data_IF_742642069603
#
_entry.id   IF_742642069603
#
_cell.length_a   1.000
_cell.length_b   1.000
_cell.length_c   1.000
_cell.angle_alpha   90.00
_cell.angle_beta   90.00
_cell.angle_gamma   90.00
#
_symmetry.space_group_name_H-M   'P 1'
#
loop_
_entity.id
_entity.type
_entity.pdbx_description
1 polymer ?
#
# COMPACT_ATOMS: atom_id res chain seq x y z
N UNK A 1 16.10 14.11 -9.21
CA UNK A 1 15.84 15.12 -8.39
C UNK A 1 15.28 16.38 -9.60
N UNK A 2 14.15 15.88 -10.01
CA UNK A 2 13.50 16.97 -11.55
C UNK A 2 12.90 18.07 -10.54
N UNK A 3 12.11 19.10 -11.56
CA UNK A 3 11.96 20.32 -10.97
C UNK A 3 10.47 21.00 -10.40
N UNK A 4 9.85 19.44 -10.04
CA UNK A 4 8.75 19.06 -9.24
C UNK A 4 8.43 19.84 -8.29
N UNK A 5 9.39 20.02 -7.26
CA UNK A 5 9.18 20.46 -5.94
C UNK A 5 8.68 22.06 -5.84
N UNK A 6 8.78 22.75 -6.83
CA UNK A 6 8.46 24.07 -6.57
C UNK A 6 7.44 24.61 -6.89
N UNK A 7 6.01 23.61 -7.44
CA UNK A 7 4.66 24.08 -7.44
C UNK A 7 3.35 23.07 -6.42
N UNK A 8 3.70 22.46 -5.41
CA UNK A 8 2.67 21.64 -4.52
C UNK A 8 1.94 22.75 -3.99
N UNK A 9 0.86 22.68 -4.78
CA UNK A 9 -0.25 23.95 -4.28
C UNK A 9 -0.86 23.58 -3.01
N UNK A 10 -0.95 24.41 -1.75
CA UNK A 10 -1.46 24.31 -0.58
C UNK A 10 -2.36 23.73 -0.68
N UNK A 11 -2.70 22.62 0.47
CA UNK A 11 -4.05 22.24 0.22
C UNK A 11 -5.43 23.18 0.32
N UNK A 12 -6.45 23.19 -0.41
CA UNK A 12 -7.58 24.16 -0.72
C UNK A 12 -8.59 23.37 0.84
N UNK A 13 -9.28 24.38 1.28
CA UNK A 13 -10.39 23.91 1.82
C UNK A 13 -11.40 22.66 0.85
N UNK A 14 -11.41 23.18 -0.37
CA UNK A 14 -12.48 22.60 -0.77
C UNK A 14 -11.56 20.58 -1.17
N UNK A 15 -10.04 20.79 -0.89
CA UNK A 15 -9.26 19.83 -1.21
C UNK A 15 -9.83 18.96 0.22
N UNK A 16 -9.86 19.51 1.22
CA UNK A 16 -9.78 19.37 2.57
C UNK A 16 -11.47 18.26 2.67
N UNK A 17 -12.33 18.99 2.32
CA UNK A 17 -13.49 18.67 2.50
C UNK A 17 -14.03 17.69 1.48
N UNK A 18 -13.03 17.80 0.42
CA UNK A 18 -13.54 16.46 -0.47
C UNK A 18 -12.93 15.28 0.29
N UNK A 19 -11.87 15.56 0.57
CA UNK A 19 -11.12 13.76 1.17
C UNK A 19 -11.93 13.35 2.08
N UNK A 20 -12.52 14.27 2.91
CA UNK A 20 -13.26 13.50 3.72
C UNK A 20 -14.41 13.12 3.69
N UNK A 21 -15.19 13.66 2.47
CA UNK A 21 -16.94 13.26 1.94
C UNK A 21 -15.78 11.79 1.02
N UNK A 22 -14.64 11.92 0.29
CA UNK A 22 -14.13 10.44 -0.44
C UNK A 22 -14.01 9.78 0.37
N UNK A 23 -13.25 9.81 1.49
CA UNK A 23 -13.11 8.59 2.80
C UNK A 23 -14.05 7.86 2.70
N UNK A 24 -15.46 8.78 3.31
CA UNK A 24 -16.27 8.62 3.77
C UNK A 24 -17.30 7.18 2.73
N UNK A 25 -17.59 7.91 1.20
CA UNK A 25 -17.75 7.00 0.46
C UNK A 25 -17.45 6.16 -0.01
N UNK A 26 -15.58 6.20 -0.15
CA UNK A 26 -15.65 5.09 -0.59
C UNK A 26 -15.39 4.11 0.07
N UNK A 27 -15.47 4.13 1.72
CA UNK A 27 -15.51 3.22 2.82
C UNK A 27 -16.65 2.96 2.96
N UNK A 28 -18.03 3.28 2.66
CA UNK A 28 -19.18 2.84 2.43
C UNK A 28 -19.40 2.32 1.49
N UNK A 29 -18.89 2.26 0.17
CA UNK A 29 -19.26 1.62 -1.08
C UNK A 29 -18.26 0.58 -0.67
N UNK A 30 -17.07 0.30 -0.43
CA UNK A 30 -16.74 -1.39 0.13
C UNK A 30 -16.91 -2.01 0.74
N UNK A 31 -17.46 -1.52 1.84
CA UNK A 31 -18.61 -2.09 3.23
C UNK A 31 -19.72 -3.02 2.53
N UNK A 32 -20.38 -2.36 1.36
CA UNK A 32 -21.28 -3.04 0.88
C UNK A 32 -20.71 -4.76 0.62
N UNK A 33 -19.72 -5.04 0.22
CA UNK A 33 -19.04 -6.07 -0.14
C UNK A 33 -18.03 -6.61 0.45
N UNK A 34 -17.36 -6.11 1.76
CA UNK A 34 -16.31 -6.60 2.16
C UNK A 34 -16.87 -5.87 3.95
N UNK A 35 -16.83 -6.96 4.70
CA UNK A 35 -16.61 -6.78 6.33
C UNK A 35 -15.54 -6.40 6.81
N UNK A 36 -14.91 -5.32 6.93
CA UNK A 36 -14.05 -4.90 7.66
C UNK A 36 -13.76 -3.83 8.94
N UNK A 37 -12.44 -3.65 9.52
CA UNK A 37 -12.35 -2.62 10.13
C UNK A 37 -11.80 -1.39 9.10
N UNK A 38 -12.63 -0.25 9.94
CA UNK A 38 -12.16 1.47 8.81
C UNK A 38 -10.77 1.75 8.81
N UNK A 39 -10.37 1.22 9.65
CA UNK A 39 -8.68 1.07 9.86
C UNK A 39 -7.70 0.79 8.47
N UNK A 40 -8.39 -0.36 8.23
CA UNK A 40 -8.05 -0.98 6.82
C UNK A 40 -7.89 -0.16 5.80
N UNK A 41 -9.43 0.15 5.67
CA UNK A 41 -9.48 0.82 4.22
C UNK A 41 -8.81 2.38 4.09
N UNK A 42 -9.17 3.14 5.41
CA UNK A 42 -8.66 4.08 5.55
C UNK A 42 -6.91 3.98 5.48
N UNK A 43 -6.05 2.88 5.72
CA UNK A 43 -4.82 2.44 5.46
C UNK A 43 -4.52 2.33 4.21
N UNK A 44 -5.58 1.83 3.14
CA UNK A 44 -5.33 1.82 2.23
C UNK A 44 -5.78 2.70 1.03
N UNK A 45 -6.48 3.59 1.69
CA UNK A 45 -6.74 5.55 1.39
C UNK A 45 -5.07 6.23 1.26
N UNK A 46 -5.10 5.92 2.34
CA UNK A 46 -3.15 6.12 2.95
C UNK A 46 -2.31 6.38 1.66
N UNK A 47 -2.47 4.93 1.72
CA UNK A 47 -1.33 4.43 0.78
C UNK A 47 -1.78 4.71 -1.13
N UNK A 48 -2.76 4.90 -1.23
CA UNK A 48 -3.25 5.27 -2.42
C UNK A 48 -2.58 6.64 -2.98
N UNK A 49 -3.18 8.00 -1.57
CA UNK A 49 -2.77 9.35 -1.62
C UNK A 49 -1.46 9.79 -1.49
N UNK A 50 -0.52 8.54 -1.24
CA UNK A 50 0.82 8.43 -1.52
C UNK A 50 1.55 8.01 -2.69
N UNK A 51 0.55 7.84 -3.33
CA UNK A 51 1.22 6.94 -4.84
C UNK A 51 1.90 5.71 -4.56
N UNK A 52 1.79 5.13 -3.14
CA UNK A 52 2.71 4.32 -2.41
C UNK A 52 1.63 3.00 -2.87
N UNK A 53 2.36 1.30 -2.75
CA UNK A 53 1.95 0.18 -2.65
C UNK A 53 1.64 -0.52 -1.29
N UNK A 54 0.50 -1.22 -1.26
CA UNK A 54 0.20 -2.06 -0.34
C UNK A 54 0.29 -3.19 -0.22
N UNK A 55 1.24 -3.81 0.83
CA UNK A 55 1.56 -5.47 0.57
C UNK A 55 -0.21 -6.22 1.87
N UNK A 56 -0.71 -6.66 1.37
CA UNK A 56 -1.51 -7.98 2.36
C UNK A 56 -1.01 -9.45 2.81
N UNK A 57 -0.94 -9.41 3.90
CA UNK A 57 -0.52 -10.19 4.62
C UNK A 57 -1.67 -11.12 4.88
N UNK A 58 -2.18 -12.44 4.58
CA UNK A 58 -3.23 -13.03 5.80
C UNK A 58 -3.57 -14.75 5.35
N UNK A 59 -4.47 -15.36 5.75
CA UNK A 59 -4.68 -16.34 6.11
C UNK A 59 -5.15 -16.64 4.62
N UNK A 60 -5.27 -17.81 4.09
CA UNK A 60 -6.52 -18.20 3.06
C UNK A 60 -8.08 -18.12 3.26
N UNK A 61 -8.59 -17.31 2.08
CA UNK A 61 -10.41 -17.50 2.61
C UNK A 61 -10.70 -16.00 3.27
N UNK A 62 -10.13 -15.09 3.63
CA UNK A 62 -10.33 -13.58 4.27
C UNK A 62 -11.03 -12.99 2.93
N UNK A 63 -11.39 -13.73 2.01
CA UNK A 63 -11.65 -12.30 0.89
C UNK A 63 -10.53 -11.23 0.42
N UNK A 64 -9.56 -11.29 0.29
CA UNK A 64 -8.49 -10.50 0.37
C UNK A 64 -8.65 -9.88 -1.39
N UNK A 65 -8.85 -10.88 -2.05
CA UNK A 65 -9.37 -10.14 -3.43
C UNK A 65 -10.53 -9.65 -3.73
N UNK A 66 -11.77 -9.75 -2.75
CA UNK A 66 -12.46 -9.38 -2.78
C UNK A 66 -12.31 -8.07 -2.73
N UNK A 67 -11.74 -7.87 -1.02
CA UNK A 67 -11.45 -6.32 -0.71
C UNK A 67 -10.63 -5.50 -1.95
N UNK A 68 -9.78 -6.12 -2.37
CA UNK A 68 -8.73 -5.51 -3.58
C UNK A 68 -9.65 -4.82 -4.64
N UNK A 69 -10.59 -5.75 -5.01
CA UNK A 69 -11.63 -5.34 -6.29
C UNK A 69 -12.18 -4.72 -6.32
N UNK A 70 -13.04 -4.47 -4.49
CA UNK A 70 -14.33 -3.32 -4.51
C UNK A 70 -13.10 -2.01 -4.14
N UNK A 71 -12.12 -2.53 -3.64
CA UNK A 71 -11.52 -0.93 -3.17
C UNK A 71 -11.34 -0.36 -4.81
N UNK A 72 -10.66 -1.44 -5.64
CA UNK A 72 -10.48 -0.97 -7.40
C UNK A 72 -11.78 -0.20 -8.17
N UNK A 73 -12.53 -0.84 -7.54
CA UNK A 73 -13.93 -0.53 -8.38
C UNK A 73 -14.41 0.78 -7.71
N UNK A 74 -14.43 0.72 -6.51
CA UNK A 74 -14.90 2.33 -6.43
C UNK A 74 -14.21 3.68 -6.48
N UNK A 75 -12.96 3.45 -6.76
CA UNK A 75 -11.94 4.17 -7.20
C UNK A 75 -12.49 4.79 -8.67
N UNK A 76 -13.19 4.26 -9.54
CA UNK A 76 -13.31 4.41 -10.65
C UNK A 76 -12.03 3.81 -11.71
N UNK A 77 -11.14 3.32 -11.15
CA UNK A 77 -9.82 3.06 -11.91
C UNK A 77 -9.84 2.02 -12.78
N UNK A 78 -8.79 1.55 -13.91
CA UNK A 78 -9.07 0.73 -14.10
C UNK A 78 -8.06 -0.48 -13.32
N UNK A 79 -8.86 -1.66 -13.14
CA UNK A 79 -8.39 -2.70 -12.71
C UNK A 79 -7.91 -3.81 -13.10
N UNK A 80 -6.52 -4.81 -12.85
CA UNK A 80 -6.24 -5.80 -13.52
C UNK A 80 -6.03 -6.47 -12.16
N UNK A 81 -5.77 -8.01 -12.56
CA UNK A 81 -5.18 -8.98 -11.34
C UNK A 81 -4.38 -9.86 -12.18
N UNK A 82 -3.20 -10.04 -11.41
CA UNK A 82 -1.70 -10.85 -12.14
C UNK A 82 -2.17 -11.83 -10.61
N UNK A 83 -2.18 -13.26 -10.94
CA UNK A 83 -2.17 -14.30 -10.33
C UNK A 83 -0.82 -14.56 -10.77
N UNK A 84 0.14 -15.30 -9.74
CA UNK A 84 1.57 -14.96 -9.35
C UNK A 84 1.64 -16.80 -9.43
N UNK A 85 2.28 -17.37 -10.19
CA UNK A 85 1.99 -18.72 -9.98
C UNK A 85 4.53 -19.03 -10.73
N UNK A 86 4.64 -20.79 -10.17
CA UNK A 86 5.96 -20.58 -10.50
C UNK A 86 6.47 -20.66 -11.85
N UNK A 87 5.57 -20.47 -13.16
CA UNK A 87 5.47 -20.73 -14.30
C UNK A 87 5.56 -19.33 -14.96
N UNK A 88 5.21 -18.00 -14.28
CA UNK A 88 4.72 -16.89 -14.85
C UNK A 88 6.09 -16.77 -14.99
N UNK A 89 6.03 -15.56 -16.50
CA UNK A 89 7.27 -15.30 -17.16
C UNK A 89 7.27 -13.19 -16.59
N UNK A 90 8.37 -13.36 -16.37
CA UNK A 90 8.39 -10.94 -16.75
C UNK A 90 7.62 -10.53 -17.61
N UNK A 91 7.50 -11.35 -18.85
CA UNK A 91 6.69 -10.99 -19.91
C UNK A 91 5.62 -10.83 -20.12
N UNK A 92 4.91 -11.71 -18.82
CA UNK A 92 3.22 -11.82 -18.82
C UNK A 92 3.06 -10.72 -18.16
N UNK A 93 4.06 -10.00 -17.29
CA UNK A 93 3.58 -8.69 -16.25
C UNK A 93 3.41 -7.30 -17.17
N UNK A 94 4.43 -7.31 -17.88
CA UNK A 94 4.90 -6.17 -18.56
C UNK A 94 4.73 -5.99 -20.11
N UNK A 95 4.15 -7.10 -20.36
CA UNK A 95 4.21 -7.27 -21.94
C UNK A 95 4.56 -7.81 -22.88
N UNK A 96 4.60 -8.16 -24.52
CA UNK A 96 5.25 -8.89 -25.21
C UNK A 96 4.68 -8.37 -26.77
N UNK A 97 5.66 -8.27 -27.67
CA UNK A 97 5.32 -8.62 -29.32
C UNK A 97 5.20 -9.57 -29.54
N UNK A 98 3.67 -9.45 -30.10
CA UNK A 98 3.49 -10.93 -31.22
C UNK A 98 2.88 -10.30 -32.23
N UNK A 99 3.73 -11.42 -33.19
CA UNK A 99 3.37 -11.56 -34.91
C UNK A 99 2.18 -11.48 -35.10
N UNK A 100 1.28 -10.23 -35.80
CA UNK A 100 0.47 -9.40 -35.81
C UNK A 100 -0.08 -10.22 -38.05
N UNK A 101 -0.25 -11.29 -37.89
CA UNK A 101 -0.31 -12.40 -39.37
C UNK A 101 -0.70 -12.12 -40.35
N UNK A 102 -2.24 -10.63 -39.83
CA UNK A 102 -2.90 -10.00 -41.13
C UNK A 102 -1.68 -9.12 -41.41
N UNK A 103 -0.67 -8.00 -40.69
CA UNK A 103 -0.32 -7.08 -41.02
C UNK A 103 1.07 -7.39 -41.32
N UNK A 104 1.60 -8.44 -41.00
CA UNK A 104 3.17 -9.00 -41.06
C UNK A 104 4.05 -8.42 -40.22
N UNK A 105 3.75 -7.60 -38.90
CA UNK A 105 3.99 -6.67 -38.38
C UNK A 105 4.10 -7.40 -36.56
N UNK A 106 5.14 -6.70 -35.57
CA UNK A 106 4.86 -7.38 -34.43
C UNK A 106 4.39 -5.85 -33.48
N UNK A 107 2.99 -6.31 -33.44
CA UNK A 107 2.38 -5.22 -32.35
C UNK A 107 2.46 -6.02 -30.78
N UNK A 108 2.52 -4.65 -30.27
CA UNK A 108 3.10 -4.83 -28.48
C UNK A 108 1.38 -5.46 -28.05
N UNK A 109 1.54 -6.20 -27.16
CA UNK A 109 0.31 -6.42 -26.45
C UNK A 109 0.56 -6.24 -25.05
N UNK A 110 0.36 -5.24 -24.15
CA UNK A 110 0.47 -4.39 -22.71
C UNK A 110 0.06 -5.86 -21.91
N UNK A 111 0.73 -5.92 -21.24
CA UNK A 111 0.81 -6.58 -20.07
C UNK A 111 0.18 -5.83 -18.79
N UNK A 112 -0.77 -6.70 -18.10
CA UNK A 112 -1.55 -6.59 -16.98
C UNK A 112 -1.21 -5.33 -16.04
N UNK A 113 0.08 -4.69 -15.95
CA UNK A 113 0.69 -3.67 -15.34
C UNK A 113 0.23 -2.25 -15.90
N UNK A 114 -0.26 -2.72 -16.84
CA UNK A 114 -0.76 -1.38 -17.41
C UNK A 114 -2.16 -0.86 -17.05
N UNK A 115 -2.50 -0.69 -15.85
CA UNK A 115 -3.95 -0.32 -15.04
C UNK A 115 -3.12 0.29 -14.03
N UNK A 116 -4.24 1.21 -13.37
CA UNK A 116 -4.83 2.50 -12.50
C UNK A 116 -4.14 1.48 -11.04
N UNK A 117 -4.72 0.26 -10.72
CA UNK A 117 -4.84 -0.41 -10.01
C UNK A 117 -4.56 -2.02 -10.25
N UNK A 118 -3.31 -2.61 -9.60
CA UNK A 118 -2.84 -3.76 -9.87
C UNK A 118 -2.72 -4.78 -8.68
N UNK A 119 -3.71 -6.34 -8.47
CA UNK A 119 -3.85 -7.10 -8.00
C UNK A 119 -2.35 -7.69 -8.06
N UNK A 120 -1.38 -7.89 -7.40
CA UNK A 120 -0.91 -9.04 -7.40
C UNK A 120 -0.64 -10.34 -6.05
N UNK A 121 -1.59 -11.08 -7.01
CA UNK A 121 -2.54 -11.90 -5.92
C UNK A 121 -0.75 -13.69 -6.05
N UNK A 122 -0.96 -13.48 -4.03
CA UNK A 122 0.00 -14.48 -4.03
C UNK A 122 1.66 -14.15 -4.34
N UNK A 123 2.20 -12.94 -4.32
CA UNK A 123 3.30 -12.78 -5.14
C UNK A 123 4.44 -13.75 -4.41
N UNK A 124 4.66 -14.46 -3.50
CA UNK A 124 5.53 -14.95 -3.13
C UNK A 124 5.50 -16.53 -3.73
N UNK A 125 4.38 -16.91 -4.80
CA UNK A 125 4.58 -18.14 -5.86
C UNK A 125 5.74 -18.26 -6.80
N UNK A 126 5.70 -16.67 -7.54
CA UNK A 126 6.40 -16.54 -8.69
C UNK A 126 8.04 -16.34 -8.24
N UNK A 127 8.90 -16.94 -8.80
CA UNK A 127 10.58 -16.85 -8.58
C UNK A 127 11.15 -14.86 -8.56
N UNK A 128 11.31 -14.74 -8.20
CA UNK A 128 12.41 -13.86 -7.80
C UNK A 128 12.72 -12.78 -9.36
N UNK A 129 13.19 -13.43 -9.97
CA UNK A 129 12.95 -12.56 -11.59
C UNK A 129 11.78 -12.18 -12.27
N UNK A 130 10.39 -12.99 -11.73
CA UNK A 130 9.18 -12.38 -11.76
C UNK A 130 8.82 -11.46 -11.18
N UNK A 131 9.17 -11.91 -9.79
CA UNK A 131 8.53 -10.46 -8.55
C UNK A 131 9.61 -9.40 -9.01
N UNK A 132 10.53 -9.00 -9.62
CA UNK A 132 11.68 -8.46 -9.82
C UNK A 132 10.66 -7.44 -10.79
N UNK A 133 10.00 -7.81 -11.88
CA UNK A 133 9.49 -6.94 -12.74
C UNK A 133 8.30 -6.17 -12.52
N UNK A 134 7.41 -6.60 -11.38
CA UNK A 134 6.50 -5.82 -10.64
C UNK A 134 7.25 -4.99 -10.11
N UNK A 135 7.87 -5.21 -9.44
CA UNK A 135 8.70 -4.02 -8.61
C UNK A 135 9.75 -3.33 -8.53
N UNK A 136 10.42 -3.39 -10.22
CA UNK A 136 10.66 -2.46 -10.92
C UNK A 136 9.72 -1.21 -11.50
N UNK A 137 8.63 -1.79 -12.34
CA UNK A 137 6.97 -1.32 -12.50
C UNK A 137 7.07 -0.53 -11.53
N UNK A 138 6.73 -0.73 -10.32
CA UNK A 138 6.26 0.20 -8.78
C UNK A 138 7.04 1.08 -8.61
N UNK A 139 8.73 1.08 -8.98
CA UNK A 139 9.98 1.78 -8.55
C UNK A 139 9.81 2.99 -9.47
N UNK A 140 9.97 2.41 -10.51
CA UNK A 140 10.26 3.58 -11.73
C UNK A 140 8.75 4.04 -12.49
N UNK A 141 7.46 3.45 -12.40
CA UNK A 141 6.22 4.06 -12.46
C UNK A 141 6.38 3.90 -14.20
N UNK A 142 7.03 3.13 -14.79
CA UNK A 142 7.21 2.47 -16.19
C UNK A 142 7.89 1.63 -15.97
N UNK A 143 7.50 0.62 -17.64
CA UNK A 143 7.92 -0.57 -18.45
C UNK A 143 8.71 -0.73 -19.45
N UNK A 144 10.29 -0.94 -19.46
CA UNK A 144 10.97 -1.01 -20.93
C UNK A 144 10.81 -2.36 -21.38
N UNK A 145 10.08 -2.40 -22.49
CA UNK A 145 9.71 -3.38 -22.88
C UNK A 145 10.92 -3.88 -24.70
N UNK A 146 11.81 -4.73 -24.61
CA UNK A 146 12.90 -4.42 -25.98
C UNK A 146 12.99 -3.34 -26.45
N UNK A 147 13.52 -2.33 -25.16
CA UNK A 147 13.96 -1.09 -25.63
C UNK A 147 13.39 -0.16 -25.66
N UNK A 148 11.56 -0.24 -25.84
CA UNK A 148 11.07 0.67 -26.59
C UNK A 148 10.33 1.12 -24.26
N UNK A 149 10.79 2.57 -23.69
CA UNK A 149 10.34 2.98 -22.65
C UNK A 149 8.85 3.42 -22.77
N UNK A 150 8.02 2.83 -21.53
CA UNK A 150 6.40 3.38 -21.74
C UNK A 150 5.79 3.76 -19.97
N UNK A 151 5.12 4.66 -20.33
CA UNK A 151 4.90 4.75 -18.68
C UNK A 151 4.08 4.57 -18.41
N UNK A 152 3.31 4.16 -17.17
CA UNK A 152 2.53 3.41 -16.88
C UNK A 152 0.92 4.26 -16.40
N UNK A 153 -0.44 4.26 -16.30
CA UNK A 153 -1.32 5.00 -16.01
C UNK A 153 -0.97 5.79 -14.69
N UNK A 154 -1.51 6.98 -14.71
CA UNK A 154 -1.26 7.71 -13.22
C UNK A 154 -3.06 8.30 -12.64
N UNK A 155 -3.24 7.54 -11.24
CA UNK A 155 -2.33 7.37 -10.18
C UNK A 155 -2.07 5.40 -10.98
N UNK A 156 -0.94 5.09 -10.63
CA UNK A 156 -0.54 3.50 -10.09
C UNK A 156 -0.11 3.00 -8.86
N UNK A 157 -1.66 2.06 -8.76
CA UNK A 157 -1.30 1.30 -7.49
C UNK A 157 -1.09 -0.16 -7.16
N UNK A 158 -0.19 -0.72 -6.70
CA UNK A 158 0.08 -2.33 -6.48
C UNK A 158 -0.44 -2.52 -5.05
N UNK A 159 -1.17 -3.57 -5.47
CA UNK A 159 -2.00 -4.14 -3.88
C UNK A 159 -1.39 -5.72 -4.12
N UNK A 160 -0.70 -6.33 -3.45
CA UNK A 160 0.14 -7.42 -3.29
C UNK A 160 -0.30 -8.08 -2.13
N UNK A 161 -0.57 -9.62 -2.70
CA UNK A 161 -1.35 -10.68 -1.47
C UNK A 161 -0.29 -11.59 -0.84
N UNK A 162 0.15 -11.71 0.56
CA UNK A 162 1.40 -13.13 0.54
C UNK A 162 0.43 -13.75 1.23
N UNK A 163 0.56 -15.23 1.04
CA UNK A 163 0.15 -16.35 2.24
C UNK A 163 1.51 -16.69 2.97
N UNK A 164 1.77 -17.07 4.20
CA UNK A 164 2.54 -16.76 5.05
C UNK A 164 2.44 -18.36 5.30
N UNK A 165 1.62 -19.17 5.03
CA UNK A 165 1.21 -20.69 5.31
C UNK A 165 1.83 -21.70 4.36
N UNK A 166 2.06 -21.11 3.05
CA UNK A 166 2.41 -22.15 2.19
C UNK A 166 3.23 -23.31 2.11
N UNK A 167 3.60 -24.18 1.81
CA UNK A 167 4.76 -25.72 2.55
C UNK A 167 5.45 -26.08 1.25
N UNK A 168 4.62 -25.41 0.17
CA UNK A 168 5.11 -25.99 -1.74
C UNK A 168 5.68 -24.21 -2.40
N UNK A 169 6.97 -24.10 -2.69
CA UNK A 169 6.89 -23.34 -3.77
C UNK A 169 7.02 -21.69 -3.55
N UNK A 170 7.52 -21.49 -2.34
CA UNK A 170 7.37 -20.05 -1.38
C UNK A 170 8.77 -19.95 -2.23
N UNK A 171 8.64 -18.74 -2.42
CA UNK A 171 9.86 -17.08 -2.78
C UNK A 171 9.44 -16.20 -1.61
N UNK A 172 10.49 -15.99 -0.69
CA UNK A 172 10.47 -15.23 0.24
C UNK A 172 10.42 -13.80 -0.35
N UNK A 173 10.06 -12.66 -0.66
CA UNK A 173 10.84 -11.50 -0.89
C UNK A 173 11.74 -11.30 0.06
N UNK A 174 12.77 -10.57 -0.81
CA UNK A 174 13.54 -10.42 0.14
C UNK A 174 13.24 -9.09 0.50
N UNK A 175 13.72 -8.75 1.90
CA UNK A 175 13.75 -7.51 2.58
C UNK A 175 14.04 -5.99 1.78
N UNK A 176 14.85 -6.05 1.28
CA UNK A 176 14.87 -4.81 0.49
C UNK A 176 13.70 -4.51 -0.96
N UNK A 177 12.95 -5.95 -1.27
CA UNK A 177 11.69 -5.75 -2.26
C UNK A 177 10.73 -5.51 -1.46
N UNK A 178 10.61 -5.99 0.21
CA UNK A 178 9.48 -5.41 1.10
C UNK A 178 9.11 -4.10 1.41
N UNK A 179 10.53 -3.08 1.62
CA UNK A 179 10.93 -2.18 1.82
C UNK A 179 10.14 -1.24 0.72
N UNK A 180 10.24 -1.49 -0.63
CA UNK A 180 8.97 -0.57 -1.36
C UNK A 180 7.80 -0.61 -1.29
N UNK A 181 7.40 -1.31 -0.18
CA UNK A 181 5.87 -1.54 -0.45
C UNK A 181 5.79 -0.37 1.19
N UNK A 182 4.70 0.75 0.68
CA UNK A 182 4.84 1.83 1.67
C UNK A 182 4.00 1.14 3.31
N UNK A 183 2.73 0.50 3.27
CA UNK A 183 2.13 0.26 4.15
C UNK A 183 2.25 -2.07 3.80
N UNK A 184 2.24 -2.40 5.20
CA UNK A 184 1.86 -4.41 4.94
C UNK A 184 0.83 -4.01 6.17
N UNK A 185 -0.39 -4.79 5.25
CA UNK A 185 -1.61 -5.03 6.16
C UNK A 185 -1.57 -6.28 6.40
N UNK A 186 -1.31 -6.30 7.68
CA UNK A 186 -1.96 -8.32 8.48
C UNK A 186 -3.30 -8.37 8.73
N UNK A 187 -4.04 -9.10 7.77
CA UNK A 187 -5.28 -9.33 8.04
C UNK A 187 -5.40 -10.91 8.66
N UNK A 188 -6.34 -10.60 9.93
CA UNK A 188 -6.73 -12.34 10.40
C UNK A 188 -7.55 -12.42 10.26
N UNK A 189 -8.29 -13.53 10.82
CA UNK A 189 -9.72 -14.30 10.61
C UNK A 189 -10.33 -13.00 11.13
N UNK A 190 -11.51 -12.78 10.80
CA UNK A 190 -12.49 -11.18 11.52
C UNK A 190 -13.55 -12.42 12.83
N UNK A 191 -13.49 -11.27 13.46
CA UNK A 191 -14.41 -11.92 14.96
C UNK A 191 -15.53 -12.48 14.02
N UNK A 192 -16.33 -13.21 15.23
CA UNK A 192 -17.65 -13.72 14.96
C UNK A 192 -18.54 -13.07 15.35
N UNK A 193 -18.81 -11.74 15.18
CA UNK A 193 -19.33 -10.70 14.84
C UNK A 193 -18.98 -10.28 13.40
N UNK A 194 -17.89 -9.86 12.62
CA UNK A 194 -17.85 -9.63 11.45
C UNK A 194 -17.98 -10.64 10.39
N UNK A 195 -17.81 -11.92 10.72
CA UNK A 195 -18.20 -13.16 10.13
C UNK A 195 -20.04 -13.39 10.21
N UNK A 196 -20.45 -13.10 11.15
CA UNK A 196 -21.92 -12.57 11.41
C UNK A 196 -22.22 -11.95 10.27
N UNK A 197 -21.78 -10.89 10.19
CA UNK A 197 -22.22 -9.68 9.16
C UNK A 197 -21.71 -10.23 7.86
N UNK A 198 -20.60 -10.84 7.54
CA UNK A 198 -19.90 -11.90 6.36
C UNK A 198 -21.11 -12.88 5.51
N UNK A 199 -21.92 -13.59 6.36
CA UNK A 199 -23.16 -14.64 6.11
C UNK A 199 -24.08 -13.39 6.08
N UNK A 200 -24.53 -12.25 6.66
CA UNK A 200 -25.82 -11.88 6.12
C UNK A 200 -25.96 -10.87 5.09
N UNK A 201 -24.53 -10.70 4.90
CA UNK A 201 -23.97 -9.89 3.34
C UNK A 201 -24.44 -11.00 1.95
N UNK A 202 -23.51 -12.02 2.66
CA UNK A 202 -23.45 -12.79 1.16
C UNK A 202 -25.08 -13.84 1.11
N UNK A 203 -25.98 -13.91 2.36
CA UNK A 203 -27.02 -14.15 2.23
C UNK A 203 -27.91 -13.53 1.32
N UNK A 204 -27.46 -12.28 0.86
CA UNK A 204 -28.39 -11.38 -0.27
C UNK A 204 -27.59 -11.37 -1.56
N UNK A 205 -28.33 -10.64 -2.10
CA UNK A 205 -27.77 -10.52 -3.72
C UNK A 205 -26.50 -9.79 -3.16
N UNK A 206 -25.19 -9.72 -4.07
CA UNK A 206 -24.41 -9.27 -3.94
C UNK A 206 -24.72 -7.42 -4.42
N UNK A 207 -24.57 -6.80 -3.86
CA UNK A 207 -24.26 -5.23 -4.49
C UNK A 207 -23.09 -4.87 -5.18
N UNK A 208 -23.49 -4.47 -6.18
CA UNK A 208 -22.66 -3.70 -7.25
C UNK A 208 -21.72 -2.54 -6.52
N UNK A 209 -20.57 -2.57 -6.31
CA UNK A 209 -19.74 -1.58 -6.21
C UNK A 209 -19.87 -0.20 -7.09
N UNK A 210 -19.99 1.00 -7.10
CA UNK A 210 -19.85 2.14 -8.27
C UNK A 210 -19.35 2.78 -7.38
N UNK A 211 -18.34 3.40 -9.30
CA UNK A 211 -17.31 4.09 -8.83
C UNK A 211 -17.29 5.42 -8.25
N UNK A 212 -16.97 6.22 -6.92
CA UNK A 212 -16.97 7.66 -6.33
C UNK A 212 -16.16 8.33 -6.59
N UNK A 213 -15.12 7.93 -7.67
CA UNK A 213 -13.80 9.04 -7.97
C UNK A 213 -13.51 8.88 -9.46
N UNK A 214 -12.44 9.54 -10.20
CA UNK A 214 -12.10 9.46 -11.23
C UNK A 214 -10.69 9.02 -11.04
N UNK A 215 -10.15 8.71 -11.91
CA UNK A 215 -8.47 9.03 -12.08
C UNK A 215 -7.73 10.09 -11.71
N UNK A 216 -8.26 10.92 -12.41
CA UNK A 216 -7.61 12.33 -12.14
C UNK A 216 -8.22 13.40 -11.25
N UNK A 217 -9.16 12.68 -10.28
CA UNK A 217 -9.56 13.38 -9.18
C UNK A 217 -8.25 13.07 -7.66
N UNK A 218 -8.14 11.52 -8.24
CA UNK A 218 -6.75 10.58 -7.37
C UNK A 218 -5.68 11.70 -7.39
N UNK A 219 -5.24 11.68 -9.08
CA UNK A 219 -4.01 12.34 -8.97
C UNK A 219 -3.85 13.53 -8.49
N UNK A 220 -5.00 14.42 -9.03
CA UNK A 220 -5.20 15.88 -8.02
C UNK A 220 -4.93 15.66 -6.68
N UNK A 221 -5.35 15.30 -5.79
CA UNK A 221 -5.52 14.61 -4.70
C UNK A 221 -3.81 14.49 -3.84
N UNK A 222 -3.22 13.24 -4.89
CA UNK A 222 -1.56 12.79 -4.53
C UNK A 222 -1.06 13.99 -4.49
N UNK A 223 -1.17 14.82 -5.69
CA UNK A 223 -0.28 16.35 -5.73
C UNK A 223 -1.25 17.07 -4.11
N UNK A 224 -2.05 17.17 -3.82
CA UNK A 224 -1.93 17.98 -2.86
C UNK A 224 -2.10 17.37 -1.30
N UNK A 225 -1.61 16.38 -1.16
CA UNK A 225 -0.70 15.52 -0.06
C UNK A 225 0.38 16.39 0.35
N UNK A 226 1.12 16.39 -0.92
CA UNK A 226 2.94 16.97 -0.73
C UNK A 226 2.53 18.22 0.20
N UNK A 227 1.31 19.18 -0.07
CA UNK A 227 1.58 20.31 0.47
C UNK A 227 0.95 20.51 2.04
N UNK A 228 0.65 19.16 2.28
CA UNK A 228 0.15 18.85 3.78
C UNK A 228 1.41 19.87 4.73
N UNK A 229 1.35 20.61 5.85
CA UNK A 229 2.23 20.48 6.44
C UNK A 229 2.64 19.75 8.12
N UNK A 230 3.83 19.76 8.30
CA UNK A 230 4.60 19.01 9.01
C UNK A 230 5.61 20.21 9.93
N UNK A 231 5.11 20.43 11.44
CA UNK A 231 6.24 20.91 11.99
C UNK A 231 7.54 19.86 12.38
N UNK A 232 8.38 20.43 12.79
CA UNK A 232 9.66 20.35 13.02
C UNK A 232 9.76 19.20 13.97
N UNK A 233 9.01 19.95 15.49
CA UNK A 233 9.13 18.55 16.20
C UNK A 233 8.45 17.15 16.23
N UNK A 234 7.28 17.09 14.96
CA UNK A 234 7.12 15.87 14.33
C UNK A 234 7.69 14.95 13.35
N UNK A 235 9.17 16.46 12.82
CA UNK A 235 9.75 15.21 11.81
C UNK A 235 10.87 14.57 12.64
N UNK A 236 11.17 15.59 14.17
CA UNK A 236 12.30 14.83 15.01
C UNK A 236 11.45 13.72 15.73
N UNK A 237 9.90 13.73 15.95
CA UNK A 237 9.49 12.32 16.39
C UNK A 237 9.69 11.58 15.71
N UNK A 238 9.88 11.85 14.45
CA UNK A 238 9.33 10.76 13.22
C UNK A 238 10.75 9.88 13.42
N UNK A 239 11.84 11.08 13.36
CA UNK A 239 13.20 10.34 13.52
C UNK A 239 13.46 9.59 14.54
N UNK A 240 13.23 9.93 15.32
CA UNK A 240 13.10 9.02 17.00
C UNK A 240 12.75 8.04 17.29
N UNK A 241 11.28 7.76 16.40
CA UNK A 241 10.71 6.71 16.20
C UNK A 241 11.85 5.35 15.80
N UNK A 242 12.26 5.80 14.27
CA UNK A 242 13.05 5.00 13.38
C UNK A 242 14.27 4.80 14.36
N UNK A 243 15.18 5.63 14.85
CA UNK A 243 16.04 5.08 15.60
C UNK A 243 15.91 4.47 16.66
N UNK A 244 14.78 4.71 17.49
CA UNK A 244 14.81 3.77 18.59
C UNK A 244 14.49 2.22 17.92
N UNK A 245 13.94 1.76 16.69
CA UNK A 245 13.93 0.78 16.00
C UNK A 245 15.43 0.12 15.40
N UNK A 246 16.45 0.98 15.74
CA UNK A 246 17.63 0.59 15.51
C UNK A 246 18.45 0.07 16.22
N UNK A 247 18.22 0.60 17.83
CA UNK A 247 18.68 0.67 18.93
C UNK A 247 17.77 -0.67 19.86
N UNK A 248 17.17 -1.20 19.21
CA UNK A 248 16.29 -2.21 20.23
C UNK A 248 17.40 -3.34 20.35
N UNK A 249 17.03 -3.99 21.37
CA UNK A 249 17.32 -4.98 22.07
C UNK A 249 16.97 -6.21 21.02
N UNK A 250 15.72 -6.01 20.97
CA UNK A 250 15.12 -7.42 19.82
C UNK A 250 15.74 -7.40 18.24
N UNK A 251 16.10 -5.94 17.84
CA UNK A 251 16.63 -6.26 16.37
C UNK A 251 18.07 -6.28 15.60
N UNK A 252 17.86 -6.99 14.56
CA UNK A 252 19.31 -6.97 14.19
C UNK A 252 18.94 -6.00 13.16
N UNK A 253 18.06 -5.53 12.46
CA UNK A 253 18.41 -4.30 11.48
C UNK A 253 17.00 -3.67 11.39
N UNK A 254 17.29 -2.73 12.02
CA UNK A 254 15.86 -1.38 11.85
C UNK A 254 15.76 -0.57 11.08
N UNK A 255 14.75 0.21 11.23
CA UNK A 255 14.12 0.79 9.48
C UNK A 255 14.97 1.48 9.18
N UNK A 256 15.07 1.85 7.61
CA UNK A 256 16.03 2.99 7.28
C UNK A 256 15.40 4.24 7.29
N UNK A 257 16.00 5.26 6.46
CA UNK A 257 15.85 6.07 6.21
C UNK A 257 14.44 6.74 5.22
N UNK A 258 14.59 5.30 4.54
CA UNK A 258 12.86 5.39 4.20
C UNK A 258 11.98 5.60 4.59
N UNK A 259 12.15 4.81 5.97
CA UNK A 259 11.14 4.41 6.86
C UNK A 259 10.83 5.89 7.08
N UNK A 260 11.24 6.77 7.64
CA UNK A 260 11.09 8.05 8.04
C UNK A 260 10.55 9.07 7.54
N UNK A 261 10.65 8.71 5.74
CA UNK A 261 10.14 9.67 4.69
C UNK A 261 8.36 8.83 4.55
N UNK A 262 8.71 7.21 4.27
CA UNK A 262 7.34 7.00 4.04
C UNK A 262 6.45 7.53 4.85
N UNK A 263 6.60 7.29 6.67
CA UNK A 263 5.77 7.19 7.59
C UNK A 263 4.90 8.73 7.66
N UNK A 264 6.17 10.08 7.45
CA UNK A 264 5.76 10.93 7.01
C UNK A 264 4.73 11.63 5.56
N UNK A 265 4.69 11.18 4.84
CA UNK A 265 4.63 10.91 4.06
C UNK A 265 2.69 10.38 4.21
N UNK A 266 2.81 9.45 4.46
CA UNK A 266 1.77 8.39 5.11
C UNK A 266 0.95 9.32 5.46
N UNK A 267 1.25 10.24 7.27
CA UNK A 267 1.25 10.92 8.10
C UNK A 267 0.36 12.23 7.54
N UNK A 268 0.95 12.93 6.25
CA UNK A 268 0.38 13.84 5.28
C UNK A 268 -0.95 13.60 4.93
N UNK A 269 -1.11 12.50 4.42
CA UNK A 269 -2.41 11.87 3.71
C UNK A 269 -2.89 11.54 4.72
N UNK A 270 -3.26 10.62 5.51
CA UNK A 270 -3.80 10.65 7.01
C UNK A 270 -4.56 12.04 7.50
N UNK A 271 -3.46 12.88 7.79
CA UNK A 271 -3.95 14.32 7.90
C UNK A 271 -5.03 15.38 7.24
N UNK A 272 -4.44 14.81 5.54
CA UNK A 272 -5.21 14.83 4.74
C UNK A 272 -7.34 14.48 4.68
N UNK A 273 -6.94 12.96 4.67
CA UNK A 273 -8.18 12.36 4.77
C UNK A 273 -9.15 12.74 5.94
N UNK A 274 -8.51 12.76 7.35
CA UNK A 274 -8.93 13.45 8.46
C UNK A 274 -9.31 15.37 8.15
N UNK A 275 -9.47 16.27 6.88
CA UNK A 275 -10.27 17.21 6.45
C UNK A 275 -8.53 18.61 7.44
N UNK A 276 -7.57 17.61 7.83
CA UNK A 276 -6.71 18.79 7.99
C UNK A 276 -5.45 18.93 7.47
N UNK A 277 -4.81 20.12 6.79
CA UNK A 277 -3.40 20.35 6.09
C UNK A 277 -2.68 20.53 7.24
N UNK A 278 -2.77 19.85 8.56
CA UNK A 278 -1.07 19.56 9.04
C UNK A 278 -1.30 18.55 9.84
N UNK A 279 -0.25 17.92 9.98
CA UNK A 279 -0.04 16.53 10.94
C UNK A 279 -0.11 16.64 12.26
N UNK A 280 -0.34 15.70 12.71
CA UNK A 280 -0.74 15.67 14.29
C UNK A 280 0.08 13.89 15.19
N UNK A 281 0.53 14.22 15.81
CA UNK A 281 1.39 12.97 16.34
C UNK A 281 0.28 11.50 16.60
N UNK A 282 -0.86 11.69 16.32
CA UNK A 282 -1.59 10.45 16.04
C UNK A 282 -1.61 9.67 14.83
N UNK A 283 -1.77 10.84 13.78
CA UNK A 283 -0.74 10.28 12.16
C UNK A 283 -0.26 9.16 12.65
N UNK A 284 0.48 9.04 12.72
CA UNK A 284 2.14 8.86 13.08
C UNK A 284 2.02 7.66 13.65
N UNK A 285 0.87 7.75 15.14
CA UNK A 285 1.23 6.24 15.46
C UNK A 285 0.36 5.64 15.19
N UNK A 286 -0.78 5.97 14.54
CA UNK A 286 -1.90 5.01 13.78
C UNK A 286 -0.98 4.61 12.51
N UNK A 287 -0.38 5.05 11.95
CA UNK A 287 0.68 4.30 10.83
C UNK A 287 1.84 3.99 11.12
N UNK A 288 2.62 3.93 12.47
CA UNK A 288 3.71 3.33 12.20
C UNK A 288 3.97 1.91 12.33
N UNK A 289 2.80 1.24 12.95
CA UNK A 289 2.72 -0.12 12.66
C UNK A 289 2.73 -0.49 11.39
N UNK A 290 1.93 0.19 10.22
CA UNK A 290 1.98 -0.14 9.14
C UNK A 290 2.88 -0.07 8.54
N UNK A 291 3.95 0.67 8.68
CA UNK A 291 4.74 1.52 7.69
C UNK A 291 6.04 0.97 8.23
N UNK A 292 6.83 0.35 9.63
CA UNK A 292 7.55 0.44 10.11
C UNK A 292 7.79 -1.10 10.43
N UNK A 293 6.77 -2.01 10.20
CA UNK A 293 6.95 -3.96 10.64
C UNK A 293 7.46 -4.18 9.57
N UNK A 294 7.36 -4.28 8.42
CA UNK A 294 7.96 -4.91 7.43
C UNK A 294 9.47 -4.65 6.91
N UNK A 295 9.93 -3.55 7.84
CA UNK A 295 11.23 -2.82 7.62
C UNK A 295 12.10 -3.29 8.78
N UNK A 296 11.57 -4.19 9.16
CA UNK A 296 12.68 -5.11 10.69
C UNK A 296 13.17 -6.02 10.09
N UNK A 297 14.09 -6.62 10.73
CA UNK A 297 15.06 -8.12 10.84
C UNK A 297 15.12 -7.83 12.31
N UNK A 298 14.47 -9.02 12.60
CA UNK A 298 14.62 -9.16 14.21
C UNK A 298 15.68 -10.34 14.28
N UNK A 299 16.14 -10.46 15.24
CA UNK A 299 16.97 -11.40 15.99
C UNK A 299 16.29 -13.05 16.52
N UNK A 300 17.21 -14.15 16.24
CA UNK A 300 16.44 -15.21 16.41
C UNK A 300 15.62 -15.22 17.51
N UNK A 301 16.50 -14.55 18.75
CA UNK A 301 16.50 -14.59 20.21
C UNK A 301 14.72 -14.07 20.17
N UNK A 302 14.21 -13.28 19.70
CA UNK A 302 13.11 -12.64 19.71
C UNK A 302 12.23 -13.56 18.92
N UNK A 303 12.36 -14.19 18.40
CA UNK A 303 11.73 -15.45 17.50
C UNK A 303 11.10 -16.26 18.82
N UNK A 304 12.38 -17.24 18.97
CA UNK A 304 12.11 -17.63 20.15
C UNK A 304 11.26 -17.39 22.15
N UNK A 305 11.40 -16.32 21.68
CA UNK A 305 10.61 -15.24 22.90
C UNK A 305 9.14 -15.21 22.45
N UNK A 306 9.07 -15.52 21.07
CA UNK A 306 7.46 -15.33 20.62
C UNK A 306 7.46 -13.40 20.28
N UNK A 307 8.58 -12.85 20.43
CA UNK A 307 8.05 -11.33 20.09
C UNK A 307 7.99 -10.95 18.38
N UNK A 308 7.36 -10.67 18.36
CA UNK A 308 7.29 -10.23 16.86
C UNK A 308 7.65 -8.22 16.60
N UNK A 309 7.65 -8.50 15.25
CA UNK A 309 8.06 -7.34 14.40
C UNK A 309 7.05 -5.76 14.97
N UNK A 310 5.30 -6.48 15.11
CA UNK A 310 4.54 -5.71 15.56
C UNK A 310 4.74 -5.24 17.05
N UNK A 311 4.83 -6.23 17.65
CA UNK A 311 4.80 -5.98 19.34
C UNK A 311 6.17 -5.15 19.55
N UNK A 312 7.39 -5.30 18.91
CA UNK A 312 8.91 -3.99 18.91
C UNK A 312 8.12 -2.64 18.73
N UNK A 313 7.50 -2.37 17.40
CA UNK A 313 6.54 -1.44 17.09
C UNK A 313 6.22 -1.20 18.12
N UNK A 314 5.23 -1.70 19.43
CA UNK A 314 4.20 -1.44 19.85
C UNK A 314 4.98 -0.87 21.07
N UNK A 315 6.25 -1.47 21.29
CA UNK A 315 6.67 -1.33 22.58
C UNK A 315 7.90 0.44 22.47
N UNK A 316 7.90 0.37 20.91
CA UNK A 316 9.18 1.64 20.37
C UNK A 316 7.87 2.44 20.70
N UNK A 317 7.03 3.32 20.33
CA UNK A 317 5.41 3.53 20.49
C UNK A 317 5.26 3.96 21.76
N UNK A 318 5.13 3.18 23.03
CA UNK A 318 5.61 3.55 24.19
C UNK A 318 6.53 4.28 25.09
N UNK A 319 7.66 3.94 24.43
CA UNK A 319 8.94 4.37 25.50
C UNK A 319 9.33 5.87 24.10
N UNK A 320 9.38 5.90 23.08
CA UNK A 320 9.45 7.41 22.28
C UNK A 320 8.28 7.91 22.39
N UNK A 321 7.63 9.25 23.44
CA UNK A 321 7.15 10.04 23.67
C UNK A 321 6.83 11.19 22.53
N UNK A 322 6.22 11.82 22.43
CA UNK A 322 5.75 13.15 21.38
C UNK A 322 6.12 13.92 22.76
N UNK A 323 7.15 14.94 22.60
CA UNK A 323 7.77 15.96 23.56
C UNK A 323 7.16 16.90 22.32
N UNK A 324 6.76 18.38 22.83
CA UNK A 324 6.27 19.77 22.26
C UNK A 324 7.18 20.48 22.88
N UNK A 325 7.85 21.36 22.53
CA UNK A 325 8.80 22.06 22.84
C UNK A 325 8.57 22.99 23.63
N UNK A 326 7.12 23.07 23.75
CA UNK A 326 7.32 24.34 24.58
C UNK A 326 6.32 23.93 25.99
N UNK A 327 7.04 22.50 26.76
CA UNK A 327 6.58 22.21 28.26
C UNK A 327 7.64 21.42 28.38
#
# INVERSE_FOLDING_TARGET
MSQAAANASLPTPSHLQSCVQIRHRVIDEVRKVYVSSDTILEVLLVALLTCGHALLEGVPGIAKTTLVKAFALSLGCDFKRIQFTPDLLPADITGTYILNLQTNSFDLREGPIFAHVVLGDEINRAPAKTQSALLEAMQEQQVTIEGTTRELPRPFMVLATQNPIEQEGVYALPEAQVDRFLVKIRLGYPSPREERAILNTYNRTPLAVEPQLTPETIDELCEAVEGVHVKDELMDYIIRLVQATRTHTHVHLGASPRASLSLMRAAKSRAMLQGRDFVVPDDIKLLAPFVLTHRLILLPEAELEGVGAPDVIGQVLQDVRYHRDDA
#
